data_IF_695090986310
#
_entry.id   IF_695090986310
#
_cell.length_a   1.000
_cell.length_b   1.000
_cell.length_c   1.000
_cell.angle_alpha   90.00
_cell.angle_beta   90.00
_cell.angle_gamma   90.00
#
_symmetry.space_group_name_H-M   'P 1'
#
loop_
_entity.id
_entity.type
_entity.pdbx_description
1 polymer ?
#
# COMPACT_ATOMS: atom_id res chain seq x y z
N UNK A 1 -7.11 32.31 32.15
CA UNK A 1 -6.76 31.65 33.51
C UNK A 1 -5.39 30.86 32.90
N UNK A 2 -4.46 31.56 33.33
CA UNK A 2 -3.08 30.96 32.79
C UNK A 2 -2.53 30.01 33.52
N UNK A 3 -2.29 29.04 33.19
CA UNK A 3 -1.53 27.79 33.42
C UNK A 3 -0.24 28.07 33.22
N UNK A 4 0.86 28.73 34.01
CA UNK A 4 2.05 28.24 33.70
C UNK A 4 2.99 27.48 33.70
N UNK A 5 3.89 27.45 32.34
CA UNK A 5 4.69 26.61 31.78
C UNK A 5 6.08 26.78 32.88
N UNK A 6 5.78 25.88 33.80
CA UNK A 6 7.50 25.86 34.64
C UNK A 6 8.86 25.61 33.55
N UNK A 7 9.59 26.49 34.05
CA UNK A 7 11.25 26.17 33.41
C UNK A 7 11.62 24.70 34.03
N UNK A 8 12.36 24.29 32.88
CA UNK A 8 12.92 22.85 33.15
C UNK A 8 14.53 23.50 34.26
N UNK A 9 14.52 22.61 35.85
CA UNK A 9 15.31 22.58 36.47
C UNK A 9 16.88 22.04 36.49
N UNK A 10 17.78 22.65 35.87
CA UNK A 10 19.28 21.61 35.73
C UNK A 10 19.28 20.97 37.12
N UNK A 11 19.61 19.67 37.15
CA UNK A 11 20.51 19.32 38.19
C UNK A 11 20.89 18.01 38.06
N UNK A 12 22.55 18.45 37.50
CA UNK A 12 23.59 16.97 37.53
C UNK A 12 23.44 16.22 36.79
N UNK A 13 24.23 15.86 35.73
CA UNK A 13 25.25 15.41 35.72
C UNK A 13 25.46 13.05 36.36
N UNK A 14 24.34 12.93 35.48
CA UNK A 14 24.45 10.95 35.88
C UNK A 14 23.51 11.00 34.14
N UNK A 15 24.52 10.28 33.57
CA UNK A 15 23.42 10.11 32.38
C UNK A 15 22.78 8.27 32.89
N UNK A 16 21.67 8.48 33.48
CA UNK A 16 20.85 6.85 33.71
C UNK A 16 20.54 6.87 32.48
N UNK A 17 20.82 5.73 31.35
CA UNK A 17 20.19 5.23 30.35
C UNK A 17 18.67 5.48 31.26
N UNK A 18 17.81 5.69 30.72
CA UNK A 18 16.02 5.57 30.37
C UNK A 18 15.80 4.04 30.02
N UNK A 19 16.67 3.25 30.46
CA UNK A 19 16.58 1.54 30.08
C UNK A 19 16.35 0.84 31.14
N UNK A 20 14.85 0.95 31.58
CA UNK A 20 13.91 -0.07 31.71
C UNK A 20 12.36 0.69 32.66
N UNK A 21 12.14 0.72 31.22
CA UNK A 21 10.28 1.41 31.92
C UNK A 21 9.83 -0.21 31.40
N UNK A 22 9.89 -0.54 32.72
CA UNK A 22 9.04 -1.93 32.95
C UNK A 22 8.12 -2.44 32.39
N UNK A 23 8.07 -3.61 31.62
CA UNK A 23 6.90 -4.57 31.06
C UNK A 23 5.72 -3.80 32.12
N UNK A 24 5.27 -3.11 31.65
CA UNK A 24 3.56 -3.27 32.30
C UNK A 24 3.08 -4.35 31.62
N UNK A 25 2.23 -5.01 32.59
CA UNK A 25 1.24 -5.56 32.08
C UNK A 25 0.43 -5.32 31.06
N UNK A 26 0.54 -6.21 29.54
CA UNK A 26 -0.28 -5.62 28.85
C UNK A 26 -1.29 -5.28 29.05
N UNK A 27 -1.66 -3.86 29.16
CA UNK A 27 -3.24 -3.54 28.72
C UNK A 27 -4.05 -3.65 27.78
N UNK A 28 -5.35 -3.93 27.30
CA UNK A 28 -5.26 -3.36 25.59
C UNK A 28 -5.33 -2.20 25.13
N UNK A 29 -5.24 -1.34 26.03
CA UNK A 29 -5.32 0.04 25.73
C UNK A 29 -3.73 0.28 25.36
N UNK A 30 -2.76 -0.37 25.77
CA UNK A 30 -1.42 0.30 25.33
C UNK A 30 -0.73 -0.30 24.09
N UNK A 31 -1.78 -1.37 23.45
CA UNK A 31 -1.64 -1.88 21.94
C UNK A 31 -1.85 -1.26 20.70
N UNK A 32 -0.71 -0.89 20.10
CA UNK A 32 -0.57 -0.07 18.98
C UNK A 32 0.29 -0.75 18.06
N UNK A 33 0.35 -0.28 16.74
CA UNK A 33 1.07 -0.78 15.36
C UNK A 33 2.32 -0.01 15.71
N UNK A 34 3.11 -0.72 15.17
CA UNK A 34 4.62 -0.46 14.37
C UNK A 34 4.39 1.37 13.75
N UNK A 35 5.25 2.06 14.03
CA UNK A 35 5.21 3.43 13.52
C UNK A 35 5.16 3.81 12.00
N UNK A 36 4.19 4.08 11.44
CA UNK A 36 3.86 4.03 10.07
C UNK A 36 3.40 3.21 8.96
N UNK A 37 2.97 2.36 10.08
CA UNK A 37 1.67 1.34 9.76
C UNK A 37 0.36 1.56 8.98
N UNK A 38 -0.25 2.43 9.64
CA UNK A 38 -1.38 3.08 9.52
C UNK A 38 -1.19 4.45 8.94
N UNK A 39 -1.73 5.11 7.70
CA UNK A 39 -1.78 6.71 7.00
C UNK A 39 -3.63 7.25 7.48
N UNK A 40 -2.92 8.33 8.03
CA UNK A 40 -4.32 8.74 8.30
C UNK A 40 -5.30 9.39 6.54
N UNK A 41 -6.32 8.81 6.59
CA UNK A 41 -7.48 9.81 5.76
C UNK A 41 -7.37 10.87 5.12
N UNK A 42 -7.06 11.38 4.43
CA UNK A 42 -7.56 12.74 4.08
C UNK A 42 -9.47 13.14 3.90
N UNK A 43 -10.09 13.52 4.99
CA UNK A 43 -11.03 14.34 4.90
C UNK A 43 -11.82 14.96 3.61
N UNK A 44 -12.09 14.63 2.75
CA UNK A 44 -12.01 15.81 2.18
C UNK A 44 -12.84 16.94 1.90
N UNK A 45 -13.68 18.51 1.92
CA UNK A 45 -14.45 19.13 2.19
C UNK A 45 -15.16 19.55 3.26
N UNK A 46 -13.80 19.53 4.06
CA UNK A 46 -13.72 19.98 5.60
C UNK A 46 -12.75 21.16 6.03
N UNK A 47 -13.21 22.30 5.07
CA UNK A 47 -12.77 23.44 5.21
C UNK A 47 -11.31 24.05 5.12
N UNK A 48 -10.70 25.11 4.77
CA UNK A 48 -9.72 25.46 3.69
C UNK A 48 -8.47 25.27 4.34
N UNK A 49 -8.30 25.07 5.57
CA UNK A 49 -7.11 24.35 6.27
C UNK A 49 -6.63 22.95 5.48
N UNK A 50 -7.68 22.17 4.95
CA UNK A 50 -7.34 20.57 4.83
C UNK A 50 -6.84 20.49 3.84
N UNK A 51 -6.62 21.27 2.98
CA UNK A 51 -6.09 21.81 1.11
C UNK A 51 -6.34 21.39 0.11
N UNK A 52 -8.10 20.56 0.73
CA UNK A 52 -8.98 20.18 0.09
C UNK A 52 -10.48 20.45 0.30
N UNK A 53 -10.56 21.93 0.79
CA UNK A 53 -11.82 22.04 0.98
C UNK A 53 -12.69 22.43 0.17
N UNK A 54 -12.73 23.75 -0.29
CA UNK A 54 -13.48 24.26 -1.76
C UNK A 54 -14.26 23.08 -2.87
N UNK A 55 -12.89 22.24 -3.14
CA UNK A 55 -13.86 21.65 -4.43
C UNK A 55 -13.59 20.10 -4.04
N UNK A 56 -13.00 19.85 -3.05
CA UNK A 56 -12.79 18.62 -2.60
C UNK A 56 -11.71 17.53 -3.87
N UNK A 57 -10.95 18.64 -4.42
CA UNK A 57 -9.77 17.57 -5.24
C UNK A 57 -10.80 17.54 -6.75
N UNK A 58 -11.77 17.87 -7.12
CA UNK A 58 -12.61 17.79 -8.47
C UNK A 58 -12.68 18.78 -9.45
N UNK A 59 -11.82 20.01 -9.10
CA UNK A 59 -11.80 21.20 -10.24
C UNK A 59 -12.97 21.89 -9.94
N UNK A 60 -13.52 22.69 -10.70
CA UNK A 60 -14.73 23.56 -10.99
C UNK A 60 -15.31 23.20 -12.62
N UNK A 61 -16.50 23.70 -12.62
CA UNK A 61 -17.49 23.95 -13.44
C UNK A 61 -17.34 22.80 -14.92
N UNK A 62 -16.87 21.27 -14.40
CA UNK A 62 -16.58 20.31 -15.78
C UNK A 62 -17.26 19.34 -15.14
N UNK A 63 -17.04 18.13 -16.59
CA UNK A 63 -18.36 16.80 -16.34
C UNK A 63 -17.78 16.40 -15.07
N UNK A 64 -16.49 16.39 -14.86
CA UNK A 64 -15.94 15.70 -13.84
C UNK A 64 -15.80 15.97 -12.97
N UNK A 65 -16.27 17.74 -12.21
CA UNK A 65 -16.90 17.73 -11.01
C UNK A 65 -18.15 17.51 -10.59
N UNK A 66 -19.37 16.88 -12.08
CA UNK A 66 -20.84 17.16 -11.65
C UNK A 66 -21.31 15.36 -11.44
N UNK A 67 -20.14 14.58 -12.58
CA UNK A 67 -20.49 12.98 -12.75
C UNK A 67 -19.38 12.39 -13.31
N UNK A 68 -19.72 10.85 -13.51
CA UNK A 68 -18.75 10.00 -13.89
C UNK A 68 -18.55 9.90 -15.42
N UNK A 69 -17.60 9.63 -15.77
CA UNK A 69 -17.35 9.16 -17.39
C UNK A 69 -16.70 7.74 -17.41
N UNK A 70 -16.96 6.73 -18.32
CA UNK A 70 -16.74 5.23 -18.40
C UNK A 70 -14.96 5.52 -18.75
N UNK A 71 -14.34 4.29 -17.98
CA UNK A 71 -13.10 3.95 -17.77
C UNK A 71 -12.97 3.95 -18.97
N UNK A 72 -11.91 4.51 -19.68
CA UNK A 72 -11.36 3.87 -21.32
C UNK A 72 -11.75 4.78 -22.12
N UNK A 73 -13.16 6.22 -22.26
CA UNK A 73 -13.52 6.76 -23.04
C UNK A 73 -11.97 8.34 -22.97
N UNK A 74 -11.84 8.30 -24.62
CA UNK A 74 -10.45 8.59 -25.27
C UNK A 74 -11.46 10.26 -25.72
N UNK A 75 -12.89 10.63 -25.46
CA UNK A 75 -13.17 11.54 -25.77
C UNK A 75 -13.85 11.55 -26.83
N UNK A 76 -14.33 10.21 -27.39
CA UNK A 76 -14.90 10.24 -28.92
C UNK A 76 -13.80 9.14 -30.24
N UNK A 77 -13.23 9.21 -29.58
CA UNK A 77 -11.83 8.57 -30.69
C UNK A 77 -12.33 7.14 -30.34
N UNK A 78 -11.87 6.26 -31.31
CA UNK A 78 -11.49 4.77 -31.44
C UNK A 78 -11.01 4.44 -30.30
N UNK A 79 -11.29 3.86 -29.49
CA UNK A 79 -10.04 3.00 -28.42
C UNK A 79 -9.18 2.49 -28.65
N UNK A 80 -7.93 2.09 -27.87
CA UNK A 80 -6.90 1.83 -28.46
C UNK A 80 -7.11 -0.32 -28.36
N UNK A 81 -7.93 -0.59 -27.70
CA UNK A 81 -8.36 -1.86 -27.59
C UNK A 81 -9.53 -2.38 -29.40
N UNK A 82 -10.16 -1.88 -29.69
CA UNK A 82 -10.57 -1.61 -31.05
C UNK A 82 -9.73 -1.44 -32.26
N UNK A 83 -8.67 -0.68 -32.01
CA UNK A 83 -7.56 -0.37 -33.15
C UNK A 83 -6.51 -1.50 -33.17
N UNK A 84 -6.02 -2.07 -32.06
CA UNK A 84 -5.29 -3.06 -31.96
C UNK A 84 -5.77 -4.01 -32.33
N UNK A 85 -5.42 -4.92 -32.96
CA UNK A 85 -6.08 -6.59 -33.24
C UNK A 85 -5.67 -7.10 -32.03
N UNK A 86 -6.60 -8.17 -31.92
CA UNK A 86 -6.23 -9.55 -30.75
C UNK A 86 -5.45 -10.28 -31.23
N UNK A 87 -4.01 -10.43 -30.89
CA UNK A 87 -3.44 -11.32 -31.30
C UNK A 87 -3.40 -12.66 -30.30
N UNK A 88 -3.62 -13.77 -31.21
CA UNK A 88 -3.45 -15.40 -30.46
C UNK A 88 -4.61 -15.40 -29.82
N UNK A 89 -4.50 -16.91 -29.25
CA UNK A 89 -5.33 -17.13 -28.09
C UNK A 89 -4.70 -17.78 -26.75
N UNK A 90 -5.74 -17.66 -25.99
CA UNK A 90 -4.66 -18.44 -24.73
C UNK A 90 -5.21 -20.03 -24.45
N UNK A 91 -4.55 -20.77 -24.51
CA UNK A 91 -4.70 -22.19 -23.88
C UNK A 91 -5.07 -22.62 -22.59
N UNK A 92 -6.17 -22.99 -22.60
CA UNK A 92 -7.10 -23.19 -21.45
C UNK A 92 -6.41 -24.45 -20.28
N UNK A 93 -5.37 -25.53 -21.51
CA UNK A 93 -4.78 -26.12 -21.21
C UNK A 93 -3.34 -26.25 -20.66
N UNK A 94 -2.91 -25.00 -20.84
CA UNK A 94 -1.49 -25.28 -21.04
C UNK A 94 -1.35 -25.23 -19.41
N UNK A 95 0.05 -26.15 -19.02
CA UNK A 95 0.59 -26.88 -18.26
C UNK A 95 1.56 -25.87 -17.68
N UNK A 96 1.67 -25.05 -16.20
CA UNK A 96 2.25 -23.93 -15.71
C UNK A 96 3.83 -24.61 -15.41
N UNK A 97 5.25 -24.35 -15.20
CA UNK A 97 6.46 -25.51 -15.16
C UNK A 97 6.90 -24.08 -14.15
N UNK A 98 7.00 -24.69 -13.14
CA UNK A 98 8.17 -23.85 -11.98
C UNK A 98 9.60 -23.74 -12.36
N UNK A 99 10.41 -23.09 -13.06
CA UNK A 99 11.51 -23.44 -13.16
C UNK A 99 12.27 -23.03 -12.14
N UNK A 100 13.32 -23.94 -11.61
CA UNK A 100 13.92 -23.91 -10.05
C UNK A 100 15.36 -24.32 -10.84
N UNK A 101 16.34 -23.21 -10.83
CA UNK A 101 17.28 -22.26 -10.76
C UNK A 101 18.12 -22.56 -9.68
N UNK A 102 18.16 -24.04 -9.47
CA UNK A 102 19.79 -24.05 -8.09
C UNK A 102 21.17 -23.43 -8.99
N UNK A 103 21.86 -23.07 -7.52
CA UNK A 103 22.84 -22.70 -7.79
C UNK A 103 23.92 -22.69 -9.29
N UNK A 104 24.67 -22.17 -9.68
CA UNK A 104 25.51 -22.31 -11.08
C UNK A 104 26.44 -23.53 -10.61
N UNK A 105 25.97 -24.43 -11.40
CA UNK A 105 26.71 -25.65 -11.20
C UNK A 105 26.36 -27.21 -11.10
N UNK A 106 24.75 -26.85 -10.62
CA UNK A 106 24.14 -28.29 -10.68
C UNK A 106 22.74 -28.18 -11.53
N UNK A 107 22.11 -29.23 -12.84
CA UNK A 107 21.46 -29.48 -13.71
C UNK A 107 19.98 -29.03 -13.41
N UNK A 108 19.46 -27.88 -14.68
CA UNK A 108 18.44 -27.28 -14.77
C UNK A 108 17.28 -28.74 -14.67
N UNK A 109 16.49 -28.86 -13.39
CA UNK A 109 15.16 -29.96 -12.98
C UNK A 109 14.11 -28.43 -13.30
N UNK A 110 13.06 -29.26 -14.29
CA UNK A 110 11.99 -28.49 -14.83
C UNK A 110 10.78 -29.38 -13.56
N UNK A 111 10.68 -28.73 -12.77
CA UNK A 111 9.09 -29.10 -12.11
C UNK A 111 7.81 -28.99 -12.40
N UNK A 112 6.67 -30.00 -12.44
CA UNK A 112 6.00 -29.92 -13.25
C UNK A 112 4.75 -30.29 -12.38
N UNK A 113 4.08 -28.23 -11.97
CA UNK A 113 3.48 -28.34 -10.94
C UNK A 113 1.86 -28.94 -11.43
N UNK A 114 1.02 -29.77 -11.16
CA UNK A 114 0.08 -29.86 -11.52
C UNK A 114 -0.98 -29.39 -9.62
N UNK A 115 -0.75 -29.74 -8.78
CA UNK A 115 -1.31 -29.01 -7.37
C UNK A 115 -0.33 -28.22 -6.73
N UNK A 116 -0.89 -27.65 -5.54
CA UNK A 116 0.01 -26.85 -4.74
C UNK A 116 1.07 -27.37 -3.76
N UNK A 117 0.93 -28.73 -3.96
CA UNK A 117 2.09 -29.93 -2.93
C UNK A 117 2.19 -30.90 -3.29
N UNK A 118 1.96 -31.28 -4.41
CA UNK A 118 2.80 -32.41 -5.41
C UNK A 118 4.24 -32.15 -6.13
N UNK A 119 5.19 -32.38 -6.18
CA UNK A 119 6.30 -32.03 -7.18
C UNK A 119 6.96 -33.21 -7.31
N UNK A 120 6.28 -33.65 -8.26
CA UNK A 120 7.27 -35.13 -9.04
C UNK A 120 8.59 -34.65 -9.61
N UNK A 121 10.01 -34.76 -9.03
CA UNK A 121 10.37 -34.52 -9.79
C UNK A 121 10.86 -35.53 -11.08
N UNK A 122 10.98 -35.43 -12.54
CA UNK A 122 11.26 -35.82 -13.55
C UNK A 122 12.73 -35.90 -13.99
#
# INVERSE_FOLDING_TARGET
MSVGVGAPVRRSGVMYVQSIRAFSLLSLNDLRDNKGATKQKTRKGRGIGSGKGKTAGRGHKGQKARGTHKFGFEGGQTPLRRRMPKRGFKNPFSLEFQVFIRSPGHQIGCFVSKKPNEYLIV
#
